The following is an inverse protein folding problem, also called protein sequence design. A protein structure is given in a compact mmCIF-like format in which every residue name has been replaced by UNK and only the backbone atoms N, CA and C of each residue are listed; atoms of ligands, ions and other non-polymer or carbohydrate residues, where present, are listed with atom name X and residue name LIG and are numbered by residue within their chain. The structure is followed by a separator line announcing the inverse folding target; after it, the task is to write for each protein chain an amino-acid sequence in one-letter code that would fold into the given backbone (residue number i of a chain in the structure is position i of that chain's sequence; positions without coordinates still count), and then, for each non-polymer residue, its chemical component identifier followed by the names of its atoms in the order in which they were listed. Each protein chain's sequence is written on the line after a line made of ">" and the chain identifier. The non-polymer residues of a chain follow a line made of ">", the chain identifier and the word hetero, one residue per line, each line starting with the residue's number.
data_IF_807989154840
#
_entry.id   IF_807989154840
#
_cell.length_a   1.000
_cell.length_b   1.000
_cell.length_c   1.000
_cell.angle_alpha   90.00
_cell.angle_beta   90.00
_cell.angle_gamma   90.00
#
_symmetry.space_group_name_H-M   'P 1'
#
loop_
_entity.id
_entity.type
_entity.pdbx_description
1 polymer ?
#
# COMPACT_ATOMS: atom_id res chain seq x y z
N UNK A 1 -20.06 40.86 -51.32
CA UNK A 1 -18.98 39.89 -50.55
C UNK A 1 -18.70 39.75 -49.17
N UNK A 2 -18.51 41.76 -48.66
CA UNK A 2 -18.17 42.38 -47.72
C UNK A 2 -19.19 41.82 -46.31
N UNK A 3 -20.42 41.80 -46.81
CA UNK A 3 -21.29 40.61 -45.77
C UNK A 3 -21.65 39.47 -45.36
N UNK A 4 -21.26 38.46 -46.30
CA UNK A 4 -20.85 37.61 -45.87
C UNK A 4 -19.47 36.74 -45.01
N UNK A 5 -18.27 37.53 -45.39
CA UNK A 5 -17.06 37.78 -44.59
C UNK A 5 -17.09 37.94 -43.54
N UNK A 6 -18.25 38.88 -42.80
CA UNK A 6 -18.29 39.38 -41.55
C UNK A 6 -19.24 38.63 -40.30
N UNK A 7 -20.03 37.80 -41.12
CA UNK A 7 -20.46 36.65 -40.68
C UNK A 7 -20.33 35.68 -40.60
N UNK A 8 -18.93 34.70 -41.23
CA UNK A 8 -17.84 33.37 -40.87
C UNK A 8 -16.78 34.33 -39.42
N UNK A 9 -16.57 35.47 -39.13
CA UNK A 9 -15.61 35.74 -38.62
C UNK A 9 -16.52 36.19 -36.99
N UNK A 10 -17.46 36.47 -37.03
CA UNK A 10 -18.44 36.69 -35.93
C UNK A 10 -18.72 34.94 -35.48
N UNK A 11 -19.03 33.87 -36.36
CA UNK A 11 -19.52 32.51 -35.55
C UNK A 11 -18.64 32.25 -35.78
N UNK A 12 -16.77 32.31 -36.05
CA UNK A 12 -16.10 31.69 -35.86
C UNK A 12 -15.67 32.02 -34.38
N UNK A 13 -15.81 33.36 -33.94
CA UNK A 13 -15.13 33.66 -32.65
C UNK A 13 -15.95 33.54 -31.64
N UNK A 14 -17.26 33.13 -31.73
CA UNK A 14 -18.45 32.57 -30.85
C UNK A 14 -18.34 30.97 -30.71
N UNK A 15 -18.07 30.49 -31.26
CA UNK A 15 -17.30 29.02 -31.37
C UNK A 15 -16.43 28.45 -30.38
N UNK A 16 -15.02 29.66 -31.16
CA UNK A 16 -13.56 29.35 -29.99
C UNK A 16 -13.74 30.06 -28.62
N UNK A 17 -14.69 31.07 -28.35
CA UNK A 17 -14.69 31.41 -27.16
C UNK A 17 -15.71 30.15 -26.15
N UNK A 18 -16.54 29.78 -26.53
CA UNK A 18 -17.26 28.71 -26.02
C UNK A 18 -16.78 27.21 -25.67
N UNK A 19 -15.30 27.49 -26.43
CA UNK A 19 -14.20 26.24 -26.19
C UNK A 19 -13.48 26.41 -25.32
N UNK A 20 -13.16 27.92 -24.43
CA UNK A 20 -12.37 28.20 -23.97
C UNK A 20 -12.65 29.28 -22.82
N UNK A 21 -13.53 28.95 -21.95
CA UNK A 21 -13.96 28.54 -20.66
C UNK A 21 -12.75 28.82 -20.14
N UNK A 22 -12.03 29.12 -19.45
CA UNK A 22 -11.04 28.94 -18.52
C UNK A 22 -11.52 27.89 -17.79
N UNK A 23 -11.41 26.29 -17.61
CA UNK A 23 -11.37 25.38 -16.36
C UNK A 23 -10.83 26.31 -15.23
N UNK A 24 -11.68 26.53 -14.34
CA UNK A 24 -11.31 27.96 -13.45
C UNK A 24 -10.36 26.89 -12.23
N UNK A 25 -9.26 27.15 -12.58
CA UNK A 25 -7.88 26.42 -11.58
C UNK A 25 -8.14 26.88 -10.38
N UNK A 26 -8.92 27.32 -9.80
CA UNK A 26 -8.59 28.01 -8.40
C UNK A 26 -8.70 26.46 -7.54
N UNK A 27 -9.02 25.59 -7.55
CA UNK A 27 -9.53 24.32 -6.46
C UNK A 27 -7.65 23.86 -6.67
N UNK A 28 -6.99 23.42 -7.28
CA UNK A 28 -5.72 22.88 -6.80
C UNK A 28 -4.81 22.57 -5.46
N UNK A 29 -4.93 24.63 -5.15
CA UNK A 29 -3.67 24.38 -3.81
C UNK A 29 -4.57 24.38 -2.63
N UNK A 30 -6.08 24.35 -2.54
CA UNK A 30 -6.79 23.91 -1.40
C UNK A 30 -7.02 22.34 -1.02
N UNK A 31 -6.80 21.33 -2.33
CA UNK A 31 -6.76 19.90 -2.55
C UNK A 31 -5.53 19.44 -1.89
N UNK A 32 -4.40 19.85 -2.41
CA UNK A 32 -3.31 19.65 -1.86
C UNK A 32 -2.76 20.34 -0.80
N UNK A 33 -3.53 21.29 0.01
CA UNK A 33 -3.23 21.92 1.35
C UNK A 33 -3.53 20.98 2.39
N UNK A 34 -4.84 20.07 1.77
CA UNK A 34 -6.10 19.09 2.32
C UNK A 34 -5.18 18.30 3.17
N UNK A 35 -4.67 17.41 1.95
CA UNK A 35 -3.62 16.38 2.15
C UNK A 35 -2.77 16.36 2.87
N UNK A 36 -2.18 17.19 3.30
CA UNK A 36 -0.90 17.63 3.77
C UNK A 36 -1.59 18.57 5.64
N UNK A 37 -3.01 18.22 5.57
CA UNK A 37 -3.40 19.00 7.06
C UNK A 37 -3.38 17.62 7.77
N UNK A 38 -2.93 18.12 9.12
CA UNK A 38 -2.78 16.87 10.38
C UNK A 38 -3.91 15.98 10.46
N UNK A 39 -5.30 17.04 10.49
CA UNK A 39 -6.43 16.36 11.05
C UNK A 39 -6.76 15.22 9.81
N UNK A 40 -6.75 15.47 8.25
CA UNK A 40 -6.73 14.80 7.41
C UNK A 40 -6.11 13.52 7.49
N UNK A 41 -4.79 13.73 7.67
CA UNK A 41 -3.64 12.32 7.72
C UNK A 41 -4.09 11.09 9.39
N UNK A 42 -4.51 11.89 10.40
CA UNK A 42 -5.35 11.22 11.39
C UNK A 42 -6.41 10.61 11.13
N UNK A 43 -7.60 11.23 10.51
CA UNK A 43 -8.89 10.79 9.82
C UNK A 43 -8.63 9.39 8.84
N UNK A 44 -7.28 9.56 8.17
CA UNK A 44 -7.46 8.25 7.19
C UNK A 44 -6.51 7.39 7.49
N UNK A 45 -5.66 7.68 8.64
CA UNK A 45 -5.62 6.66 9.34
C UNK A 45 -6.10 5.60 9.98
N UNK A 46 -6.99 6.37 11.30
CA UNK A 46 -7.84 5.46 11.98
C UNK A 46 -8.98 5.16 11.33
N UNK A 47 -9.54 5.43 10.30
CA UNK A 47 -10.57 4.96 9.26
C UNK A 47 -10.26 4.27 8.69
N UNK A 48 -8.87 3.55 8.17
CA UNK A 48 -8.71 2.86 7.42
C UNK A 48 -8.27 1.41 7.79
N UNK A 49 -7.61 1.76 9.49
CA UNK A 49 -7.50 0.46 10.12
C UNK A 49 -9.05 0.43 10.69
N UNK A 50 -9.98 1.06 10.65
CA UNK A 50 -11.58 0.57 11.19
C UNK A 50 -12.08 0.01 10.04
N UNK A 51 -11.79 0.44 8.50
CA UNK A 51 -12.40 -0.46 7.53
C UNK A 51 -11.48 -1.72 7.33
N UNK A 52 -9.97 -1.83 7.35
CA UNK A 52 -9.30 -2.78 7.43
C UNK A 52 -9.96 -4.17 8.62
N UNK A 53 -10.34 -3.73 9.82
CA UNK A 53 -11.22 -4.44 11.01
C UNK A 53 -12.63 -4.71 10.66
N UNK A 54 -13.37 -3.92 9.83
CA UNK A 54 -14.68 -4.09 9.45
C UNK A 54 -15.11 -5.60 8.36
N UNK A 55 -13.72 -4.77 7.26
CA UNK A 55 -14.04 -5.42 6.34
C UNK A 55 -13.65 -6.95 6.29
N UNK A 56 -12.39 -6.91 7.00
CA UNK A 56 -12.10 -8.81 7.53
C UNK A 56 -13.21 -8.96 8.41
N UNK A 57 -13.86 -8.75 9.42
CA UNK A 57 -14.75 -9.64 10.18
C UNK A 57 -16.00 -9.53 8.77
N UNK A 58 -15.89 -8.54 8.20
CA UNK A 58 -17.63 -9.18 7.27
C UNK A 58 -17.12 -10.30 6.25
N UNK A 59 -15.89 -10.39 5.67
CA UNK A 59 -15.49 -11.70 4.81
C UNK A 59 -15.10 -12.37 5.12
N UNK A 60 -14.89 -12.67 6.80
CA UNK A 60 -14.92 -13.72 7.48
C UNK A 60 -15.88 -14.91 7.17
N UNK A 61 -17.03 -13.90 7.78
CA UNK A 61 -18.27 -14.41 7.80
C UNK A 61 -19.08 -15.11 6.36
N UNK A 62 -18.66 -14.66 4.91
CA UNK A 62 -19.01 -14.69 3.82
C UNK A 62 -18.48 -15.41 3.36
N UNK A 63 -16.83 -16.14 3.43
CA UNK A 63 -15.94 -16.59 3.24
C UNK A 63 -16.57 -17.98 3.61
N UNK A 64 -16.68 -18.13 4.88
CA UNK A 64 -16.68 -19.44 6.09
C UNK A 64 -18.15 -19.95 5.01
N UNK A 65 -19.01 -19.20 4.69
CA UNK A 65 -20.64 -19.32 4.71
C UNK A 65 -20.31 -20.30 3.03
N UNK A 66 -19.08 -19.78 2.21
CA UNK A 66 -19.04 -19.92 0.89
C UNK A 66 -18.39 -21.14 0.35
N UNK A 67 -16.95 -21.08 1.33
CA UNK A 67 -15.83 -21.87 0.68
C UNK A 67 -15.93 -23.56 1.69
N UNK A 68 -16.96 -23.58 3.11
CA UNK A 68 -17.19 -24.58 3.72
C UNK A 68 -15.85 -25.08 4.60
N UNK A 69 -16.15 -25.94 5.58
CA UNK A 69 -15.17 -26.66 6.56
C UNK A 69 -13.99 -27.59 5.47
N UNK A 70 -12.90 -26.91 5.95
CA UNK A 70 -12.09 -28.35 5.41
C UNK A 70 -10.70 -27.75 4.17
N UNK A 71 -10.71 -26.35 4.08
CA UNK A 71 -9.87 -25.77 3.22
C UNK A 71 -9.51 -24.31 3.37
N UNK A 72 -8.89 -24.51 4.55
CA UNK A 72 -7.75 -23.33 5.49
C UNK A 72 -7.34 -22.38 4.55
N UNK A 73 -6.61 -22.54 3.67
CA UNK A 73 -5.57 -22.52 2.83
C UNK A 73 -6.62 -21.60 1.84
N UNK A 74 -7.49 -22.28 1.01
CA UNK A 74 -8.23 -21.76 -0.09
C UNK A 74 -9.42 -20.57 0.91
N UNK A 75 -9.62 -20.70 2.49
CA UNK A 75 -10.33 -19.37 2.52
C UNK A 75 -9.49 -18.24 3.03
N UNK A 76 -8.73 -18.55 3.46
CA UNK A 76 -7.47 -17.39 4.13
C UNK A 76 -6.93 -16.53 2.86
N UNK A 77 -6.86 -17.32 1.59
CA UNK A 77 -6.68 -16.30 0.30
C UNK A 77 -7.55 -15.63 0.18
N UNK A 78 -8.96 -16.01 -0.12
CA UNK A 78 -10.36 -15.25 -0.58
C UNK A 78 -10.55 -14.31 0.87
N UNK A 79 -10.09 -14.42 1.90
CA UNK A 79 -10.39 -13.29 2.72
C UNK A 79 -9.39 -12.52 2.94
N UNK A 80 -8.35 -12.68 2.44
CA UNK A 80 -7.63 -11.43 2.13
C UNK A 80 -7.88 -10.66 1.31
N UNK A 81 -7.98 -11.51 0.25
CA UNK A 81 -8.47 -10.67 -1.11
C UNK A 81 -9.73 -9.76 -0.86
N UNK A 82 -10.92 -10.61 -0.59
CA UNK A 82 -11.90 -9.98 -0.50
C UNK A 82 -11.91 -8.72 0.65
N UNK A 83 -10.91 -8.85 1.54
CA UNK A 83 -10.63 -7.66 2.53
C UNK A 83 -10.14 -6.42 1.85
N UNK A 84 -8.88 -6.82 1.26
CA UNK A 84 -7.99 -6.01 0.86
C UNK A 84 -8.95 -5.09 -0.51
N UNK A 85 -9.41 -6.13 -1.40
CA UNK A 85 -10.94 -5.26 -2.34
C UNK A 85 -12.18 -4.16 -1.86
N UNK A 86 -12.41 -4.74 -1.00
CA UNK A 86 -13.29 -3.84 0.26
C UNK A 86 -12.97 -2.89 0.53
N UNK A 87 -11.55 -2.96 1.36
CA UNK A 87 -10.87 -2.06 2.66
C UNK A 87 -10.38 -1.04 1.34
N UNK A 88 -10.10 -1.41 -0.28
CA UNK A 88 -9.20 -0.17 -0.61
C UNK A 88 -10.26 0.68 -1.66
N UNK A 89 -11.33 -0.31 -2.19
CA UNK A 89 -12.38 0.20 -2.12
C UNK A 89 -13.23 1.67 -1.26
N UNK A 90 -13.56 1.22 -0.49
CA UNK A 90 -13.72 2.20 0.97
C UNK A 90 -13.20 3.62 1.08
N UNK A 91 -11.73 3.04 1.33
CA UNK A 91 -10.70 4.23 1.50
C UNK A 91 -10.82 5.16 0.05
N UNK A 92 -11.27 4.38 -1.19
CA UNK A 92 -11.44 5.14 -2.47
C UNK A 92 -12.17 6.45 -2.61
N UNK A 93 -13.64 5.36 -1.89
CA UNK A 93 -15.07 6.23 -1.87
C UNK A 93 -14.48 7.07 -0.86
N UNK A 94 -13.61 7.11 0.58
CA UNK A 94 -14.16 8.48 1.31
C UNK A 94 -12.59 9.57 0.86
N UNK A 95 -11.85 8.61 -0.28
CA UNK A 95 -10.98 10.27 -1.12
C UNK A 95 -11.41 11.16 -1.89
N UNK A 96 -12.43 10.09 -2.70
CA UNK A 96 -13.34 10.78 -3.48
C UNK A 96 -14.80 11.82 -2.71
N UNK A 97 -15.01 11.73 -1.70
CA UNK A 97 -16.29 12.31 -0.85
C UNK A 97 -15.34 13.13 -0.09
N UNK A 98 -13.99 13.72 -0.06
CA UNK A 98 -13.19 14.48 0.50
C UNK A 98 -12.89 15.59 -0.33
N UNK A 99 -12.87 14.70 -1.75
CA UNK A 99 -11.53 15.43 -3.03
C UNK A 99 -10.30 15.62 -2.88
N UNK A 100 -9.99 14.27 -2.59
CA UNK A 100 -8.68 14.58 -2.14
C UNK A 100 -8.05 12.98 -3.21
N UNK A 101 -8.72 11.87 -3.77
CA UNK A 101 -8.71 10.95 -4.47
C UNK A 101 -8.16 11.91 -5.97
N UNK A 102 -8.90 12.71 -6.32
CA UNK A 102 -8.12 12.93 -7.98
C UNK A 102 -6.69 13.89 -7.71
N UNK A 103 -6.55 14.37 -7.44
CA UNK A 103 -4.90 15.13 -6.45
C UNK A 103 -4.01 14.07 -6.71
N UNK A 104 -4.36 12.77 -5.66
CA UNK A 104 -3.28 11.56 -5.68
C UNK A 104 -3.41 11.12 -6.99
N UNK A 105 -4.09 10.55 -7.70
CA UNK A 105 -4.35 9.88 -8.83
C UNK A 105 -3.63 10.54 -10.29
N UNK A 106 -3.60 12.43 -9.99
CA UNK A 106 -2.80 13.10 -10.95
C UNK A 106 -1.58 12.54 -10.73
N UNK A 107 -0.72 12.33 -10.12
CA UNK A 107 0.82 12.04 -9.38
C UNK A 107 1.10 11.15 -10.12
N UNK A 108 0.07 9.39 -10.27
CA UNK A 108 0.45 8.35 -11.21
C UNK A 108 0.35 8.70 -12.90
N UNK A 109 -0.40 10.16 -13.52
CA UNK A 109 0.23 10.39 -14.62
C UNK A 109 1.23 10.93 -15.65
N UNK A 110 2.63 10.83 -14.50
CA UNK A 110 3.58 11.14 -14.84
C UNK A 110 4.56 10.38 -14.78
N UNK A 111 5.82 10.15 -15.42
CA UNK A 111 6.43 9.20 -15.69
C UNK A 111 7.50 9.10 -14.20
N UNK A 112 7.77 10.07 -13.89
CA UNK A 112 8.92 10.24 -12.74
C UNK A 112 8.82 9.40 -11.48
N UNK A 113 7.33 9.18 -10.86
CA UNK A 113 7.00 8.20 -9.91
C UNK A 113 7.19 6.53 -10.55
N UNK A 114 7.02 6.30 -11.77
CA UNK A 114 7.70 4.87 -12.03
C UNK A 114 8.88 4.08 -12.22
N UNK A 115 10.21 5.93 -12.77
CA UNK A 115 11.37 5.61 -12.92
C UNK A 115 12.11 5.01 -10.80
N UNK A 116 11.49 6.53 -10.56
CA UNK A 116 11.81 6.70 -9.40
C UNK A 116 11.78 5.39 -8.22
N UNK A 117 10.13 5.45 -8.25
CA UNK A 117 9.50 3.58 -7.75
C UNK A 117 10.14 2.46 -7.90
N UNK A 118 10.73 2.27 -9.10
CA UNK A 118 10.96 1.18 -9.92
C UNK A 118 12.90 1.21 -9.08
N UNK A 119 13.44 2.29 -9.07
CA UNK A 119 14.79 2.10 -8.32
C UNK A 119 14.79 2.07 -7.13
N UNK A 120 13.32 2.87 -6.37
CA UNK A 120 13.65 2.75 -4.94
C UNK A 120 12.95 1.57 -4.26
N UNK A 121 12.20 0.83 -5.34
CA UNK A 121 12.33 -0.43 -5.33
C UNK A 121 12.88 -1.23 -4.42
N UNK A 122 14.19 -1.31 -5.47
CA UNK A 122 15.23 -2.35 -5.81
C UNK A 122 15.99 -1.70 -4.48
N UNK A 123 16.21 -0.49 -3.88
CA UNK A 123 16.80 -0.09 -2.59
C UNK A 123 16.27 -0.79 -1.30
N UNK A 124 14.85 -0.88 -1.62
CA UNK A 124 14.18 -1.50 -0.50
C UNK A 124 14.56 -2.70 -0.15
N UNK A 125 14.30 -3.76 -1.37
CA UNK A 125 15.01 -5.19 -1.23
C UNK A 125 16.28 -5.38 -1.02
N UNK A 126 17.42 -4.41 -1.72
CA UNK A 126 18.63 -4.55 -0.91
C UNK A 126 18.96 -4.15 0.37
N UNK A 127 17.73 -3.14 1.20
CA UNK A 127 18.11 -2.79 2.37
C UNK A 127 17.57 -4.34 3.34
N UNK A 128 16.30 -4.26 3.12
CA UNK A 128 16.02 -5.71 3.73
C UNK A 128 16.60 -6.90 3.63
N UNK A 129 17.04 -6.96 2.47
CA UNK A 129 18.02 -8.65 2.22
C UNK A 129 18.96 -8.17 3.16
N UNK A 130 19.66 -7.18 2.86
CA UNK A 130 21.20 -6.74 4.06
C UNK A 130 20.49 -6.87 5.83
N UNK A 131 19.73 -6.60 6.31
CA UNK A 131 19.23 -6.27 7.57
C UNK A 131 18.79 -8.00 7.87
N UNK A 132 17.87 -8.44 7.07
CA UNK A 132 17.88 -9.66 7.11
C UNK A 132 19.16 -10.46 7.36
N UNK A 133 20.20 -10.41 6.23
CA UNK A 133 21.85 -10.92 6.76
C UNK A 133 22.26 -11.06 8.11
N UNK A 134 21.96 -9.24 8.26
CA UNK A 134 23.02 -8.97 9.14
C UNK A 134 22.39 -9.42 10.60
N UNK A 135 21.27 -9.59 10.48
CA UNK A 135 20.08 -10.48 11.93
C UNK A 135 20.60 -11.82 12.20
N UNK A 136 20.72 -12.44 11.33
CA UNK A 136 20.75 -14.42 11.17
C UNK A 136 22.41 -14.48 11.20
N UNK A 137 23.55 -12.93 11.34
CA UNK A 137 24.51 -13.34 11.47
C UNK A 137 24.53 -12.99 12.83
N UNK A 138 23.88 -12.08 13.54
CA UNK A 138 23.96 -11.89 15.12
C UNK A 138 23.09 -12.69 15.80
N UNK A 139 22.07 -13.58 15.69
CA UNK A 139 21.29 -13.75 16.31
C UNK A 139 21.26 -15.61 15.59
N UNK A 140 22.28 -16.23 14.75
CA UNK A 140 21.61 -17.56 14.11
C UNK A 140 20.99 -17.85 12.62
N UNK A 141 20.78 -18.62 11.79
CA UNK A 141 19.73 -18.80 10.80
C UNK A 141 18.83 -18.96 11.42
N UNK A 142 17.46 -18.02 10.67
CA UNK A 142 15.95 -17.80 11.59
C UNK A 142 15.29 -18.27 10.60
N UNK A 143 14.59 -19.11 10.83
CA UNK A 143 13.08 -19.23 9.93
C UNK A 143 12.41 -18.19 9.24
N UNK A 144 11.79 -18.58 8.56
CA UNK A 144 10.56 -17.68 7.66
C UNK A 144 9.60 -17.32 9.02
N UNK A 145 9.69 -16.13 9.02
CA UNK A 145 8.62 -15.85 9.86
C UNK A 145 7.10 -15.90 9.05
N UNK A 146 6.33 -16.24 10.11
CA UNK A 146 4.80 -16.60 10.03
C UNK A 146 4.32 -16.16 8.99
N UNK A 147 3.98 -14.92 8.42
CA UNK A 147 3.95 -14.05 7.65
C UNK A 147 4.39 -14.31 6.34
N UNK A 148 5.66 -14.36 6.30
CA UNK A 148 6.07 -15.20 5.18
C UNK A 148 5.53 -16.55 4.78
N UNK A 149 5.87 -17.71 5.51
CA UNK A 149 5.27 -18.98 5.25
C UNK A 149 3.82 -18.87 5.19
N UNK A 150 2.96 -17.83 5.89
CA UNK A 150 1.77 -18.09 4.73
C UNK A 150 1.45 -17.49 3.71
N UNK A 151 2.34 -16.61 3.52
CA UNK A 151 2.10 -16.24 1.77
C UNK A 151 2.59 -17.03 0.76
N UNK A 152 3.93 -17.85 1.22
CA UNK A 152 3.93 -18.42 0.38
C UNK A 152 3.53 -20.06 0.33
N UNK A 153 2.66 -20.36 1.62
CA UNK A 153 1.46 -21.39 1.52
C UNK A 153 0.61 -21.06 0.40
N UNK A 154 0.21 -19.75 0.43
CA UNK A 154 -0.95 -19.46 -0.72
C UNK A 154 -0.39 -19.41 -2.05
N UNK A 155 0.63 -18.64 -1.91
CA UNK A 155 1.25 -18.75 -3.71
C UNK A 155 1.15 -20.11 -3.60
N UNK A 156 1.49 -21.03 -3.17
CA UNK A 156 1.75 -22.31 -3.81
C UNK A 156 0.11 -22.92 -4.37
N UNK A 157 -1.02 -22.50 -3.89
CA UNK A 157 -2.22 -23.07 -4.22
C UNK A 157 -3.12 -22.26 -4.97
N UNK A 158 -3.11 -20.79 -4.80
CA UNK A 158 -3.45 -19.63 -5.11
C UNK A 158 -3.07 -18.45 -5.72
N UNK A 159 -1.96 -18.75 -6.90
CA UNK A 159 -1.06 -17.49 -7.29
C UNK A 159 -2.02 -16.20 -7.72
N UNK A 160 -2.93 -16.37 -9.03
CA UNK A 160 -3.54 -15.66 -9.43
C UNK A 160 -4.42 -14.27 -8.98
N UNK A 161 -5.43 -15.30 -7.79
CA UNK A 161 -5.29 -14.30 -6.65
C UNK A 161 -4.76 -13.80 -5.51
N UNK A 162 -3.86 -14.18 -5.45
CA UNK A 162 -3.45 -13.73 -4.42
C UNK A 162 -2.20 -12.46 -5.35
N UNK A 163 -2.00 -12.87 -5.99
CA UNK A 163 -1.20 -11.49 -6.74
C UNK A 163 -1.62 -10.58 -6.85
N UNK A 164 -3.08 -10.06 -6.71
CA UNK A 164 -3.98 -8.92 -6.68
C UNK A 164 -3.74 -8.30 -5.60
N UNK A 165 -3.56 -9.23 -4.17
CA UNK A 165 -3.86 -8.43 -3.16
C UNK A 165 -1.95 -8.24 -1.90
N UNK A 166 -0.97 -9.27 -2.84
CA UNK A 166 0.02 -9.00 -2.35
C UNK A 166 0.61 -8.05 -3.04
N UNK A 167 0.62 -7.95 -4.08
CA UNK A 167 1.38 -6.90 -5.80
C UNK A 167 0.66 -5.85 -5.41
N UNK A 168 -0.48 -5.43 -5.55
CA UNK A 168 -1.16 -4.24 -5.78
C UNK A 168 -2.13 -3.70 -4.69
N UNK A 169 -2.89 -4.31 -4.11
CA UNK A 169 -3.69 -3.46 -3.46
C UNK A 169 -3.27 -3.31 -1.85
N UNK A 170 -2.89 -4.63 -1.39
CA UNK A 170 -1.95 -4.37 0.11
C UNK A 170 -0.78 -3.22 -0.17
N UNK A 171 0.23 -3.10 -0.70
CA UNK A 171 0.88 -1.70 -0.82
C UNK A 171 0.05 -0.34 -1.11
N UNK A 172 -1.11 -0.57 -2.20
CA UNK A 172 -1.47 0.67 -1.95
C UNK A 172 -2.29 1.18 -0.87
N UNK A 173 -3.08 0.33 0.13
CA UNK A 173 -3.99 0.59 1.53
C UNK A 173 -2.88 0.79 2.61
N UNK A 174 -1.87 0.18 2.15
CA UNK A 174 -0.84 0.58 3.34
C UNK A 174 0.05 1.68 3.14
N UNK A 175 0.35 2.09 1.74
CA UNK A 175 0.99 3.75 1.90
C UNK A 175 -0.01 5.12 1.83
N UNK A 176 -1.44 4.33 1.34
CA UNK A 176 -2.55 5.59 1.88
C UNK A 176 -2.61 5.61 3.22
N UNK A 177 -2.55 4.44 4.11
CA UNK A 177 -2.59 4.24 5.59
C UNK A 177 -1.41 4.78 6.30
N UNK A 178 -0.56 4.68 5.82
CA UNK A 178 0.82 4.72 6.94
C UNK A 178 1.28 6.10 6.17
N UNK A 179 1.93 6.71 4.84
CA UNK A 179 2.21 7.07 4.57
C UNK A 179 1.20 8.42 4.13
N UNK A 180 0.00 8.82 3.74
CA UNK A 180 -0.66 9.47 3.48
C UNK A 180 -1.43 9.63 4.79
N UNK A 181 -1.62 8.90 5.73
CA UNK A 181 -2.13 8.78 6.77
C UNK A 181 -1.39 9.01 7.87
N UNK A 182 -0.47 8.24 8.69
CA UNK A 182 0.07 8.38 9.32
C UNK A 182 1.66 9.67 9.61
N UNK A 183 1.60 9.11 8.47
CA UNK A 183 3.35 9.75 8.40
C UNK A 183 3.17 11.18 8.08
N UNK A 184 2.20 11.69 7.34
CA UNK A 184 2.11 12.98 7.18
C UNK A 184 1.18 13.71 8.15
N UNK A 185 0.49 12.93 8.91
CA UNK A 185 -0.06 13.12 9.98
C UNK A 185 1.10 14.31 11.38
N UNK A 186 1.80 13.16 11.45
CA UNK A 186 2.86 13.60 12.39
C UNK A 186 3.89 14.78 12.05
N UNK A 187 3.89 14.02 10.83
CA UNK A 187 5.63 14.86 10.07
C UNK A 187 5.08 16.49 10.49
N UNK A 188 4.16 16.80 10.49
CA UNK A 188 3.25 18.62 10.44
C UNK A 188 4.10 19.00 11.85
N UNK A 189 4.01 18.12 12.61
CA UNK A 189 4.88 18.48 14.49
C UNK A 189 5.90 18.10 14.42
N UNK A 190 6.48 17.05 13.82
CA UNK A 190 8.39 16.34 14.00
C UNK A 190 8.40 15.17 12.93
N UNK A 191 8.69 15.58 11.80
CA UNK A 191 9.45 14.63 11.14
C UNK A 191 10.27 13.35 11.62
N UNK A 192 11.08 13.80 12.59
CA UNK A 192 11.68 12.35 13.29
C UNK A 192 10.84 11.49 13.53
N UNK A 193 9.79 11.87 14.60
CA UNK A 193 8.85 11.06 15.15
C UNK A 193 7.97 10.47 14.14
N UNK A 194 7.71 11.10 12.42
CA UNK A 194 7.18 10.42 11.71
C UNK A 194 7.72 9.36 11.31
N UNK A 195 8.60 9.36 10.97
CA UNK A 195 10.26 8.27 10.05
C UNK A 195 9.88 6.74 11.47
N UNK A 196 10.41 7.48 12.19
CA UNK A 196 10.33 6.46 13.40
C UNK A 196 8.64 5.87 13.94
N UNK A 197 7.62 6.19 14.24
CA UNK A 197 6.25 5.61 14.60
C UNK A 197 6.04 5.06 13.11
N UNK A 198 5.92 5.80 11.97
CA UNK A 198 5.46 5.18 11.21
C UNK A 198 6.30 3.76 10.72
N UNK A 199 7.47 3.46 10.73
CA UNK A 199 8.04 2.54 10.73
C UNK A 199 7.47 1.75 11.33
N UNK A 200 7.63 1.74 12.94
CA UNK A 200 7.34 0.93 13.78
C UNK A 200 6.02 0.38 13.57
N UNK A 201 5.02 0.82 13.25
CA UNK A 201 3.86 0.78 13.05
C UNK A 201 3.84 -0.42 12.14
N UNK A 202 4.21 0.03 10.52
CA UNK A 202 4.47 -0.90 9.37
C UNK A 202 5.39 -2.59 9.99
N UNK A 203 6.46 -1.89 10.33
CA UNK A 203 7.16 -3.62 10.94
C UNK A 203 6.05 -4.24 12.06
N UNK A 204 5.85 -3.86 13.08
CA UNK A 204 4.72 -4.46 14.00
C UNK A 204 3.35 -5.24 13.07
N UNK A 205 3.04 -4.55 12.48
CA UNK A 205 1.56 -4.60 11.59
C UNK A 205 2.20 -6.70 11.12
N UNK A 206 3.22 -6.71 10.56
CA UNK A 206 3.86 -7.89 10.04
C UNK A 206 3.90 -8.81 10.81
N UNK A 207 4.43 -8.39 12.43
CA UNK A 207 4.93 -9.53 13.38
C UNK A 207 3.19 -10.26 13.64
N UNK A 208 3.81 -11.78 14.08
CA UNK A 208 2.41 -12.74 14.89
C UNK A 208 2.71 -12.90 16.14
N UNK A 209 1.94 -12.90 16.90
CA UNK A 209 2.16 -14.14 18.21
C UNK A 209 2.06 -15.87 17.71
N UNK A 210 2.59 -16.60 17.25
CA UNK A 210 2.83 -17.64 17.33
C UNK A 210 2.00 -18.43 18.35
N UNK A 211 1.24 -19.09 18.09
CA UNK A 211 0.22 -20.59 19.42
C UNK A 211 1.30 -21.54 18.85
N UNK A 212 1.04 -22.64 19.81
CA UNK A 212 1.17 -24.02 19.87
C UNK A 212 -0.38 -24.66 19.63
N UNK A 213 -0.01 -26.02 19.89
CA UNK A 213 -1.30 -26.69 19.55
C UNK A 213 -2.16 -26.48 21.14
N UNK A 214 -1.60 -26.47 22.04
CA UNK A 214 -2.49 -25.86 23.25
C UNK A 214 -2.90 -24.67 23.21
N UNK A 215 -2.52 -23.78 22.59
CA UNK A 215 -2.87 -22.56 23.13
C UNK A 215 -2.16 -21.32 23.39
N UNK A 216 -0.74 -21.99 23.94
CA UNK A 216 0.39 -21.13 24.80
C UNK A 216 1.48 -20.86 23.85
N UNK A 217 2.20 -19.46 24.15
CA UNK A 217 2.87 -19.35 22.94
C UNK A 217 4.00 -19.95 22.62
N UNK A 218 3.92 -20.09 21.45
CA UNK A 218 5.78 -20.99 20.46
C UNK A 218 6.33 -20.19 20.82
N UNK A 219 7.50 -20.58 21.99
CA UNK A 219 8.38 -19.35 22.36
C UNK A 219 9.67 -19.41 21.44
N UNK A 220 9.72 -20.83 20.38
CA UNK A 220 10.88 -20.19 19.79
C UNK A 220 10.45 -19.78 18.35
N UNK A 221 9.41 -19.92 17.72
CA UNK A 221 8.40 -19.01 17.12
C UNK A 221 8.82 -17.75 17.02
N UNK A 222 7.80 -17.61 18.14
CA UNK A 222 8.47 -16.09 18.86
C UNK A 222 9.60 -15.38 18.87
N UNK A 223 10.63 -15.93 19.11
CA UNK A 223 11.81 -15.35 18.44
C UNK A 223 12.48 -15.15 17.38
N UNK A 224 11.90 -16.15 16.31
CA UNK A 224 12.10 -15.85 14.84
C UNK A 224 11.04 -14.88 14.27
N UNK A 225 10.26 -14.29 14.63
CA UNK A 225 9.59 -13.34 14.67
C UNK A 225 10.06 -12.18 15.12
N UNK A 226 10.95 -12.15 16.29
CA UNK A 226 11.38 -10.68 16.77
C UNK A 226 12.86 -10.69 15.92
N UNK A 227 13.68 -12.10 15.70
CA UNK A 227 14.71 -11.60 14.13
C UNK A 227 14.32 -11.40 13.10
N UNK A 228 13.05 -11.41 13.08
CA UNK A 228 12.61 -11.21 11.01
C UNK A 228 12.15 -9.44 11.31
N UNK A 229 11.17 -9.18 12.44
CA UNK A 229 10.87 -7.98 12.22
C UNK A 229 11.69 -6.66 11.96
N UNK A 230 13.36 -6.51 12.20
CA UNK A 230 14.02 -5.33 12.43
C UNK A 230 13.56 -4.81 10.19
N UNK A 231 14.12 -6.14 9.64
CA UNK A 231 13.73 -5.90 8.10
C UNK A 231 12.26 -5.58 7.84
N UNK A 232 11.43 -5.66 8.20
CA UNK A 232 10.55 -5.09 7.95
C UNK A 232 10.26 -3.28 8.42
N UNK A 233 10.49 -3.29 9.80
CA UNK A 233 10.74 -1.51 10.27
C UNK A 233 11.68 -0.83 9.42
N UNK A 234 12.88 -1.58 8.92
CA UNK A 234 13.89 -1.04 8.11
C UNK A 234 13.04 -0.35 6.51
N UNK A 235 12.27 -1.69 6.02
CA UNK A 235 11.64 -1.00 4.99
C UNK A 235 10.72 0.06 5.05
N UNK A 236 9.66 -0.12 6.72
CA UNK A 236 8.93 0.92 6.44
C UNK A 236 10.01 2.67 6.46
N UNK A 237 10.81 2.54 7.65
CA UNK A 237 11.72 3.65 7.33
C UNK A 237 12.06 4.25 6.02
N UNK A 238 12.42 3.30 4.74
CA UNK A 238 12.65 3.78 3.51
C UNK A 238 11.86 3.95 3.10
N UNK A 239 10.29 3.10 2.72
CA UNK A 239 8.94 3.95 2.76
C UNK A 239 8.81 4.66 3.13
N UNK A 240 8.96 5.10 4.79
CA UNK A 240 8.65 6.68 4.83
C UNK A 240 9.54 7.70 4.14
N UNK A 241 11.18 7.67 3.95
CA UNK A 241 11.74 8.39 2.88
C UNK A 241 11.71 8.41 1.60
N UNK A 242 11.11 7.23 0.42
CA UNK A 242 10.61 7.84 -0.39
C UNK A 242 9.79 8.46 -0.55
N UNK A 243 8.40 8.32 0.63
CA UNK A 243 7.37 8.98 0.29
C UNK A 243 7.32 10.37 0.70
N UNK A 244 8.59 11.00 1.44
CA UNK A 244 8.46 12.37 1.67
C UNK A 244 9.58 13.16 0.07
N UNK A 245 9.84 11.96 -0.13
CA UNK A 245 10.98 12.39 -1.43
C UNK A 245 9.85 12.56 -2.61
N UNK A 246 9.11 11.79 -3.04
CA UNK A 246 8.52 11.48 -4.42
C UNK A 246 6.74 11.23 -4.01
N UNK A 247 6.25 11.38 -2.91
CA UNK A 247 4.94 11.58 -2.69
C UNK A 247 4.15 9.60 -2.80
N UNK A 248 3.01 10.28 -2.73
CA UNK A 248 2.28 8.93 -2.64
C UNK A 248 2.46 7.91 -4.10
N UNK A 249 2.65 8.83 -5.37
CA UNK A 249 3.04 7.76 -6.56
C UNK A 249 4.09 6.75 -6.45
N UNK A 250 5.14 7.73 -5.88
CA UNK A 250 6.62 6.81 -5.99
C UNK A 250 6.62 5.87 -4.74
N UNK A 251 6.41 6.36 -3.36
CA UNK A 251 6.27 5.25 -2.76
C UNK A 251 5.29 3.63 -3.03
N UNK A 252 3.83 4.25 -3.68
CA UNK A 252 3.29 3.17 -3.90
C UNK A 252 4.29 2.19 -5.14
N UNK A 253 4.48 2.81 -6.11
CA UNK A 253 5.51 2.09 -7.26
C UNK A 253 6.38 1.50 -6.34
N UNK A 254 7.14 2.28 -5.45
CA UNK A 254 8.38 1.15 -4.74
C UNK A 254 7.81 0.31 -4.12
N UNK A 255 6.84 0.11 -3.56
CA UNK A 255 6.33 -0.98 -2.72
C UNK A 255 6.15 -1.94 -3.49
N UNK A 256 5.11 -1.99 -4.92
CA UNK A 256 4.83 -2.34 -5.39
C UNK A 256 5.95 -3.46 -6.27
N UNK A 257 6.94 -2.25 -6.57
CA UNK A 257 7.98 -3.16 -7.47
C UNK A 257 8.52 -4.14 -6.13
N UNK A 258 8.60 -3.82 -4.71
CA UNK A 258 9.67 -4.79 -3.64
C UNK A 258 8.61 -5.97 -3.31
N UNK A 259 7.64 -5.62 -3.89
CA UNK A 259 6.19 -7.12 -3.25
C UNK A 259 5.79 -7.91 -5.04
N UNK A 260 6.53 -7.22 -5.87
CA UNK A 260 6.65 -7.91 -6.95
C UNK A 260 7.70 -8.92 -7.25
N UNK A 261 8.37 -8.37 -7.21
CA UNK A 261 9.88 -8.99 -7.13
C UNK A 261 10.05 -10.09 -6.31
N UNK A 262 9.54 -9.90 -4.87
CA UNK A 262 9.22 -10.70 -4.04
C UNK A 262 8.30 -11.82 -4.00
N UNK A 263 7.46 -11.42 -4.77
CA UNK A 263 6.48 -12.19 -5.35
C UNK A 263 6.98 -13.57 -6.61
N UNK A 264 7.15 -12.39 -7.63
CA UNK A 264 8.40 -13.26 -8.43
C UNK A 264 9.35 -14.27 -7.96
N UNK A 265 9.69 -14.42 -7.34
CA UNK A 265 10.96 -15.15 -6.56
C UNK A 265 10.43 -16.27 -5.41
N UNK A 266 9.38 -16.14 -5.01
CA UNK A 266 8.67 -17.12 -4.37
C UNK A 266 8.00 -17.99 -5.30
N UNK A 267 7.63 -17.32 -6.15
CA UNK A 267 6.52 -18.30 -7.14
C UNK A 267 7.85 -19.46 -8.23
N UNK A 268 8.60 -18.59 -8.42
CA UNK A 268 9.82 -19.13 -8.57
C UNK A 268 10.72 -20.04 -7.84
N UNK A 269 10.93 -19.89 -6.96
CA UNK A 269 11.58 -20.61 -5.21
C UNK A 269 10.85 -22.06 -5.14
N UNK A 270 9.19 -22.04 -5.55
CA UNK A 270 7.98 -22.73 -5.22
C UNK A 270 8.23 -23.92 -6.11
N UNK A 271 8.02 -23.41 -7.33
CA UNK A 271 7.90 -24.26 -8.57
C UNK A 271 8.97 -24.68 -9.16
N UNK A 272 10.22 -24.28 -9.32
CA UNK A 272 11.66 -24.56 -9.68
C UNK A 272 12.07 -25.78 -8.15
N UNK A 273 11.42 -25.79 -6.84
CA UNK A 273 11.67 -27.04 -6.04
C UNK A 273 10.90 -28.26 -6.14
N UNK A 274 9.95 -28.16 -7.46
CA UNK A 274 9.46 -29.60 -7.58
C UNK A 274 9.81 -30.13 -9.06
#
# INVERSE_FOLDING_TARGET
>A
MEEQEKRVDEVNQSEVEVMLEPLNYGSNHDEESRIKSPGFGYGLFFSSLILLFLASFTIDFIVDALVGEGNEVTAFAYKNFGTYVVTFSLITVFLFLTKTLLPLVKKFTKIRPYIHGLFYGFIVIIISVITTLLMQILFGQAEENLNQQIINLILSKHPVSSFFWIVLLGPLVEELTYRVGLFNAISSRNRIAAYVVSALVFGFLHFNIPLNADGAIDQAKLIEEFINIPSYIVSGLVFGYIYEKEGFAGSSVAHITNNLISYILSIISIYASK
#
